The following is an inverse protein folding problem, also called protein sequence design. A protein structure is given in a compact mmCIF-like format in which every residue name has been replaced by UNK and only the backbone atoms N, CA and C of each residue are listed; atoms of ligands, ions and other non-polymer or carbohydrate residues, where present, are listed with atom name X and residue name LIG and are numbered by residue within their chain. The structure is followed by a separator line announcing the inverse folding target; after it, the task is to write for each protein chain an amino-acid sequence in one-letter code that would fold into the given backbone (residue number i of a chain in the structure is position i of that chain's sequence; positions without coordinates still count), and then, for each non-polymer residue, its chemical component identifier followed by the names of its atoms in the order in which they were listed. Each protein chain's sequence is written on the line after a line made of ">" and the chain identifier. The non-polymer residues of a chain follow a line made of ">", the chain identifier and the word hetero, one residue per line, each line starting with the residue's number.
data_IF_291928111336
#
_entry.id   IF_291928111336
#
_cell.length_a   1.000
_cell.length_b   1.000
_cell.length_c   1.000
_cell.angle_alpha   90.00
_cell.angle_beta   90.00
_cell.angle_gamma   90.00
#
_symmetry.space_group_name_H-M   'P 1'
#
loop_
_entity.id
_entity.type
_entity.pdbx_description
1 polymer ?
#
# COMPACT_ATOMS: atom_id res chain seq x y z
N UNK A 1 -13.13 19.70 16.13
CA UNK A 1 -12.15 18.59 15.75
C UNK A 1 -13.07 17.22 15.06
N UNK A 2 -13.53 16.95 13.94
CA UNK A 2 -14.37 15.79 13.72
C UNK A 2 -12.91 14.72 14.00
N UNK A 3 -13.30 14.05 14.87
CA UNK A 3 -12.28 12.64 15.38
C UNK A 3 -12.88 11.69 14.03
N UNK A 4 -11.61 11.56 13.40
CA UNK A 4 -11.73 10.36 11.91
C UNK A 4 -12.30 8.56 12.87
N UNK A 5 -13.12 8.34 12.17
CA UNK A 5 -13.63 6.89 12.72
C UNK A 5 -12.98 6.12 11.77
N UNK A 6 -12.86 4.38 12.67
CA UNK A 6 -12.01 3.38 11.43
C UNK A 6 -12.73 3.16 10.29
N UNK A 7 -14.12 3.46 10.00
CA UNK A 7 -14.27 3.42 8.93
C UNK A 7 -14.35 4.75 7.98
N UNK A 8 -14.33 5.98 7.97
CA UNK A 8 -13.98 6.94 7.41
C UNK A 8 -12.89 6.79 6.54
N UNK A 9 -12.35 5.90 6.35
CA UNK A 9 -10.96 6.24 5.34
C UNK A 9 -11.41 5.76 3.80
N UNK A 10 -12.77 5.40 3.31
CA UNK A 10 -13.37 5.42 2.20
C UNK A 10 -13.89 7.16 1.49
N UNK A 11 -14.54 7.35 2.64
CA UNK A 11 -14.74 9.20 2.17
C UNK A 11 -13.45 10.03 2.39
N UNK A 12 -12.70 10.21 2.77
CA UNK A 12 -11.37 10.13 3.14
C UNK A 12 -10.43 10.56 2.01
N UNK A 13 -10.30 9.38 1.39
CA UNK A 13 -9.66 8.70 0.21
C UNK A 13 -10.32 9.91 -1.61
N UNK A 14 -12.04 9.54 -1.24
CA UNK A 14 -12.33 10.25 -2.42
C UNK A 14 -12.30 11.52 -1.97
N UNK A 15 -12.75 12.45 -1.21
CA UNK A 15 -12.22 13.69 -0.89
C UNK A 15 -10.84 14.07 -1.15
N UNK A 16 -10.19 13.39 -1.20
CA UNK A 16 -8.48 13.69 -1.48
C UNK A 16 -8.21 13.43 -2.93
N UNK A 17 -9.31 12.14 -3.87
CA UNK A 17 -9.05 12.32 -4.60
C UNK A 17 -9.65 13.22 -5.67
N UNK A 18 -11.16 14.34 -5.24
CA UNK A 18 -11.76 15.06 -5.82
C UNK A 18 -10.58 16.60 -5.75
N UNK A 19 -9.92 16.88 -4.58
CA UNK A 19 -8.88 17.85 -4.77
C UNK A 19 -8.12 17.87 -5.81
N UNK A 20 -7.84 16.50 -6.69
CA UNK A 20 -6.87 16.13 -7.45
C UNK A 20 -5.62 15.63 -6.66
N UNK A 21 -5.24 14.55 -6.64
CA UNK A 21 -4.66 13.78 -5.68
C UNK A 21 -3.45 13.21 -6.81
N UNK A 22 -2.29 13.92 -6.60
CA UNK A 22 -1.05 13.52 -7.89
C UNK A 22 -0.84 12.74 -7.72
N UNK A 23 -0.94 11.37 -6.51
CA UNK A 23 -0.47 10.07 -6.73
C UNK A 23 -1.69 9.21 -7.92
N UNK A 24 -2.55 9.86 -8.00
CA UNK A 24 -3.39 9.29 -9.14
C UNK A 24 -2.87 9.75 -10.34
N UNK A 25 -2.47 11.04 -10.72
CA UNK A 25 -2.00 10.89 -12.13
C UNK A 25 -0.88 10.88 -12.24
N UNK A 26 -0.04 10.47 -11.35
CA UNK A 26 1.42 9.70 -11.40
C UNK A 26 1.42 8.22 -11.48
N UNK A 27 0.15 7.32 -11.06
CA UNK A 27 0.05 6.50 -11.17
C UNK A 27 -0.56 6.06 -13.22
N UNK A 28 -1.00 6.96 -13.41
CA UNK A 28 -1.50 6.80 -15.19
C UNK A 28 -0.38 6.42 -15.78
N UNK A 29 0.90 7.66 -15.51
CA UNK A 29 2.18 7.94 -15.93
C UNK A 29 3.09 7.20 -15.88
N UNK A 30 3.23 6.63 -14.60
CA UNK A 30 4.84 5.98 -14.10
C UNK A 30 4.26 4.23 -13.82
N UNK A 31 4.58 3.62 -14.36
CA UNK A 31 5.04 2.10 -14.21
C UNK A 31 5.69 1.97 -13.07
N UNK A 32 5.02 1.78 -11.78
CA UNK A 32 5.96 1.75 -10.55
C UNK A 32 6.47 -0.10 -10.12
N UNK A 33 5.54 -0.27 -10.92
CA UNK A 33 6.62 -2.23 -10.94
C UNK A 33 7.66 -1.97 -11.17
N UNK A 34 8.55 -0.89 -12.19
CA UNK A 34 9.65 -0.83 -12.58
C UNK A 34 10.80 -0.60 -11.24
N UNK A 35 10.15 0.40 -9.91
CA UNK A 35 10.99 -0.21 -8.99
C UNK A 35 10.74 -1.10 -8.12
N UNK A 36 10.36 -2.05 -8.17
CA UNK A 36 10.79 -3.72 -7.23
C UNK A 36 11.42 -4.17 -7.79
N UNK A 37 12.49 -3.66 -7.46
CA UNK A 37 13.40 -5.02 -7.98
C UNK A 37 13.35 -6.51 -7.02
N UNK A 38 13.60 -7.44 -7.70
CA UNK A 38 13.30 -8.70 -6.54
C UNK A 38 14.56 -8.75 -6.48
N UNK A 39 15.00 -8.78 -4.87
CA UNK A 39 15.93 -9.31 -4.41
C UNK A 39 16.49 -10.21 -4.82
N UNK A 40 18.20 -10.23 -5.18
CA UNK A 40 18.38 -11.73 -5.60
C UNK A 40 18.50 -12.47 -4.00
N UNK A 41 17.74 -13.77 -4.35
CA UNK A 41 17.26 -14.43 -3.64
C UNK A 41 18.77 -15.50 -2.73
N UNK A 42 19.79 -15.33 -3.85
CA UNK A 42 20.78 -15.82 -3.46
C UNK A 42 22.11 -15.02 -2.74
N UNK A 43 22.04 -14.07 -2.46
CA UNK A 43 22.51 -13.30 -1.31
C UNK A 43 22.02 -13.19 -0.34
N UNK A 44 21.75 -13.83 0.62
CA UNK A 44 21.36 -14.10 1.96
C UNK A 44 20.42 -13.34 2.35
N UNK A 45 19.67 -13.96 3.60
CA UNK A 45 18.38 -14.06 4.15
C UNK A 45 18.02 -15.47 5.21
N UNK A 46 17.01 -14.90 5.79
CA UNK A 46 16.09 -16.03 6.48
C UNK A 46 14.91 -16.16 5.65
N UNK A 47 14.54 -17.85 5.19
CA UNK A 47 13.45 -17.46 4.49
C UNK A 47 12.09 -16.61 4.78
N UNK A 48 11.43 -16.21 3.58
CA UNK A 48 10.10 -15.29 4.45
C UNK A 48 9.26 -16.29 4.91
N UNK A 49 8.69 -16.21 6.06
CA UNK A 49 7.98 -16.73 6.76
C UNK A 49 6.44 -17.10 5.88
N UNK A 50 6.70 -18.24 6.55
CA UNK A 50 5.20 -18.94 5.24
C UNK A 50 3.97 -17.99 6.35
N UNK A 51 3.01 -17.26 5.31
CA UNK A 51 1.85 -16.63 5.69
C UNK A 51 0.88 -17.54 6.43
N UNK A 52 1.24 -17.68 7.46
CA UNK A 52 0.08 -18.50 8.43
C UNK A 52 -0.79 -16.98 9.45
N UNK A 53 -2.14 -17.42 8.89
CA UNK A 53 -2.80 -16.57 9.98
C UNK A 53 -2.88 -17.27 10.96
N UNK A 54 -2.28 -16.79 12.02
CA UNK A 54 -2.22 -17.19 13.46
C UNK A 54 -3.54 -16.17 14.45
N UNK A 55 -4.77 -17.00 13.89
CA UNK A 55 -6.01 -16.47 14.38
C UNK A 55 -5.66 -16.49 15.97
N UNK A 56 -5.67 -15.29 16.84
CA UNK A 56 -5.85 -15.75 18.24
C UNK A 56 -7.11 -15.73 18.93
N UNK A 57 -7.41 -16.74 19.62
CA UNK A 57 -8.48 -17.14 20.20
C UNK A 57 -8.68 -16.23 21.41
#
# INVERSE_FOLDING_TARGET
>A
MAQHDLFDLGERLERVGDLGDTLEVMNDIIDFEVFRPVPDRRKGGRPPFDPVLMFKY
#
